data_IF_456867585777
#
_entry.id   IF_456867585777
#
_cell.length_a   1.000
_cell.length_b   1.000
_cell.length_c   1.000
_cell.angle_alpha   90.00
_cell.angle_beta   90.00
_cell.angle_gamma   90.00
#
_symmetry.space_group_name_H-M   'P 1'
#
loop_
_entity.id
_entity.type
_entity.pdbx_description
1 polymer ?
#
# COMPACT_ATOMS: atom_id res chain seq x y z
N UNK A 1 -23.93 24.82 -17.03
CA UNK A 1 -23.32 25.63 -15.20
C UNK A 1 -22.22 25.12 -14.84
N UNK A 2 -21.19 25.99 -14.64
CA UNK A 2 -19.60 25.69 -13.94
C UNK A 2 -19.27 24.75 -13.52
N UNK A 3 -17.97 24.30 -14.63
CA UNK A 3 -17.21 22.97 -14.08
C UNK A 3 -16.43 23.74 -12.86
N UNK A 4 -16.40 23.72 -11.96
CA UNK A 4 -15.19 24.14 -10.93
C UNK A 4 -14.21 22.84 -10.84
N UNK A 5 -12.47 23.18 -11.21
CA UNK A 5 -11.36 22.55 -10.83
C UNK A 5 -11.24 22.53 -9.72
N UNK A 6 -11.52 21.54 -9.01
CA UNK A 6 -11.06 21.27 -7.88
C UNK A 6 -9.14 20.99 -8.19
N UNK A 7 -9.25 22.32 -7.94
CA UNK A 7 -7.52 21.74 -7.51
C UNK A 7 -7.34 22.12 -5.57
N UNK A 8 -7.21 20.89 -5.07
CA UNK A 8 -7.30 20.27 -3.65
C UNK A 8 -8.38 19.88 -3.41
N UNK A 9 -8.73 19.03 -2.33
CA UNK A 9 -9.92 17.78 -2.19
C UNK A 9 -9.65 16.59 -2.61
N UNK A 10 -9.15 15.74 -1.78
CA UNK A 10 -9.25 13.88 -1.68
C UNK A 10 -8.20 13.68 -1.90
N UNK A 11 -6.57 13.56 -1.80
CA UNK A 11 -5.62 12.84 -1.22
C UNK A 11 -5.97 11.69 -0.66
N UNK A 12 -6.63 12.25 0.91
CA UNK A 12 -6.49 11.32 2.44
C UNK A 12 -7.50 10.48 2.30
N UNK A 13 -8.68 10.31 1.23
CA UNK A 13 -9.93 9.34 1.21
C UNK A 13 -9.80 8.00 0.26
N UNK A 14 -8.99 7.70 0.31
CA UNK A 14 -9.34 6.54 -0.83
C UNK A 14 -10.60 6.11 -1.49
N UNK A 15 -10.64 6.29 -2.61
CA UNK A 15 -11.81 5.84 -3.56
C UNK A 15 -11.54 4.62 -3.84
N UNK A 16 -12.31 3.44 -3.98
CA UNK A 16 -12.19 1.97 -4.52
C UNK A 16 -13.93 1.83 -4.86
N UNK A 17 -13.66 0.82 -6.09
CA UNK A 17 -14.96 0.40 -6.84
C UNK A 17 -14.64 -0.80 -7.12
N UNK A 18 -15.45 -1.62 -6.76
CA UNK A 18 -15.76 -3.00 -7.43
C UNK A 18 -16.48 -3.29 -8.64
N UNK A 19 -15.70 -3.60 -9.51
CA UNK A 19 -16.42 -4.45 -10.55
C UNK A 19 -16.84 -5.80 -10.94
N UNK A 20 -18.19 -6.13 -10.69
CA UNK A 20 -19.24 -7.20 -10.45
C UNK A 20 -18.74 -7.83 -12.10
N UNK A 21 -17.67 -8.56 -11.97
CA UNK A 21 -17.30 -9.61 -13.42
C UNK A 21 -16.97 -10.84 -12.74
N UNK A 22 -16.48 -11.38 -11.39
CA UNK A 22 -15.89 -12.59 -11.63
C UNK A 22 -16.96 -13.24 -11.11
N UNK A 23 -16.82 -14.60 -11.81
CA UNK A 23 -18.01 -15.92 -11.65
C UNK A 23 -17.44 -16.86 -10.22
N UNK A 24 -16.17 -16.87 -10.46
CA UNK A 24 -15.53 -17.95 -9.27
C UNK A 24 -14.69 -17.66 -8.05
N UNK A 25 -15.00 -18.55 -7.45
CA UNK A 25 -14.47 -18.17 -5.88
C UNK A 25 -13.41 -17.15 -5.90
N UNK A 26 -12.90 -16.21 -4.60
CA UNK A 26 -11.88 -15.72 -4.64
C UNK A 26 -10.82 -17.18 -4.15
N UNK A 27 -9.40 -16.47 -5.25
CA UNK A 27 -8.19 -17.92 -4.79
C UNK A 27 -7.70 -17.18 -3.41
N UNK A 28 -8.23 -18.05 -2.41
CA UNK A 28 -7.57 -18.05 -1.00
C UNK A 28 -6.09 -17.99 -1.14
N UNK A 29 -5.64 -16.94 -0.52
CA UNK A 29 -3.94 -16.58 -0.30
C UNK A 29 -3.80 -17.04 1.09
N UNK A 30 -2.58 -17.43 1.54
CA UNK A 30 -2.10 -17.39 3.24
C UNK A 30 -1.63 -16.18 3.48
N UNK A 31 -2.09 -15.62 3.65
CA UNK A 31 -1.79 -14.14 4.33
C UNK A 31 -0.85 -14.11 5.33
N UNK A 32 -0.81 -15.03 5.81
CA UNK A 32 0.32 -15.28 7.48
C UNK A 32 0.46 -16.71 7.40
N UNK A 33 1.53 -16.51 6.59
CA UNK A 33 1.95 -17.50 6.06
C UNK A 33 2.86 -18.15 7.24
N UNK A 34 3.21 -19.85 7.56
CA UNK A 34 3.76 -20.29 8.95
C UNK A 34 5.12 -19.36 9.77
N UNK A 35 5.22 -19.59 10.75
CA UNK A 35 6.23 -19.31 10.97
C UNK A 35 7.96 -19.64 10.19
N UNK A 36 7.13 -20.94 10.41
CA UNK A 36 8.22 -21.96 9.75
C UNK A 36 8.85 -21.71 7.97
N UNK A 37 8.00 -20.64 7.27
CA UNK A 37 7.85 -20.33 6.18
C UNK A 37 9.03 -18.60 5.69
N UNK A 38 8.90 -18.44 7.00
CA UNK A 38 9.37 -17.20 6.96
C UNK A 38 11.36 -17.37 6.56
N UNK A 39 11.46 -16.32 6.06
CA UNK A 39 13.25 -16.61 5.19
C UNK A 39 13.99 -15.68 5.19
N UNK A 40 15.18 -15.85 6.09
CA UNK A 40 16.48 -14.94 5.96
C UNK A 40 16.41 -14.20 7.24
N UNK A 41 16.31 -12.59 7.12
CA UNK A 41 16.45 -11.67 7.90
C UNK A 41 15.12 -11.96 9.16
N UNK A 42 13.56 -12.21 8.44
CA UNK A 42 12.57 -12.61 8.80
C UNK A 42 12.55 -13.13 10.21
N UNK A 43 13.03 -14.33 10.63
CA UNK A 43 12.85 -14.78 11.89
C UNK A 43 13.74 -14.29 12.99
N UNK A 44 14.75 -13.30 12.81
CA UNK A 44 15.65 -12.54 13.00
C UNK A 44 14.58 -11.19 13.65
N UNK A 45 13.91 -10.70 13.18
CA UNK A 45 13.17 -9.80 13.73
C UNK A 45 11.75 -10.44 14.59
N UNK A 46 11.11 -11.38 14.29
CA UNK A 46 10.42 -11.84 15.36
C UNK A 46 11.11 -12.57 16.70
N UNK A 47 12.03 -13.01 16.53
CA UNK A 47 12.95 -13.27 18.00
C UNK A 47 13.45 -12.13 18.07
N UNK A 48 13.74 -10.76 17.62
CA UNK A 48 13.94 -9.70 18.52
C UNK A 48 13.38 -9.38 19.75
N UNK A 49 13.81 -8.88 21.09
CA UNK A 49 12.73 -8.91 21.87
C UNK A 49 11.78 -7.91 22.03
N UNK A 50 10.68 -8.14 22.44
CA UNK A 50 9.56 -7.37 21.90
C UNK A 50 9.70 -6.29 23.55
N UNK A 51 10.23 -6.56 24.28
CA UNK A 51 10.67 -5.42 24.82
C UNK A 51 11.77 -4.10 24.96
N UNK A 52 12.01 -4.21 23.45
CA UNK A 52 13.28 -3.05 23.18
C UNK A 52 12.60 -2.91 21.83
N UNK A 53 13.02 -1.79 21.46
CA UNK A 53 12.49 -0.81 20.57
C UNK A 53 12.99 -1.04 18.91
N UNK A 54 12.36 -1.52 18.02
CA UNK A 54 12.64 -1.43 16.57
C UNK A 54 12.43 -1.12 15.78
N UNK A 55 13.09 -0.63 14.53
CA UNK A 55 12.66 -0.58 13.44
C UNK A 55 13.55 -1.50 12.32
N UNK A 56 12.67 -1.68 11.59
CA UNK A 56 12.65 -2.45 10.49
C UNK A 56 12.74 -1.80 9.17
N UNK A 57 13.50 -2.28 8.28
CA UNK A 57 13.51 -1.18 6.78
C UNK A 57 13.74 -2.53 5.91
N UNK A 58 12.71 -2.49 5.01
CA UNK A 58 12.89 -3.77 3.98
C UNK A 58 12.44 -3.03 2.07
N UNK A 59 12.41 -3.56 1.37
CA UNK A 59 11.91 -3.16 0.24
C UNK A 59 10.54 -3.95 0.13
N UNK A 60 9.72 -3.15 -1.07
CA UNK A 60 8.08 -3.79 -1.28
C UNK A 60 8.51 -5.00 -1.39
N UNK A 61 7.56 -5.72 -0.75
CA UNK A 61 7.25 -7.35 -1.01
C UNK A 61 8.26 -8.20 0.02
N UNK A 62 8.83 -7.50 1.13
CA UNK A 62 9.90 -8.02 2.18
C UNK A 62 8.58 -8.43 3.18
N UNK A 63 7.77 -8.81 3.30
CA UNK A 63 6.50 -9.13 4.37
C UNK A 63 6.81 -8.41 5.52
N UNK A 64 7.04 -6.72 5.86
CA UNK A 64 6.90 -5.83 7.11
C UNK A 64 5.55 -6.12 7.45
N UNK A 65 4.40 -5.76 6.66
CA UNK A 65 3.25 -6.00 7.39
C UNK A 65 2.66 -7.37 7.81
N UNK A 66 3.46 -8.28 7.90
CA UNK A 66 3.31 -9.67 8.06
C UNK A 66 4.20 -10.16 9.26
N UNK A 67 5.25 -9.52 9.19
CA UNK A 67 6.06 -9.26 10.51
C UNK A 67 5.42 -8.30 11.29
N UNK A 68 4.81 -7.14 11.03
CA UNK A 68 3.94 -6.52 12.24
C UNK A 68 3.05 -6.89 13.07
N UNK A 69 2.14 -8.09 12.65
CA UNK A 69 1.06 -8.68 12.59
C UNK A 69 1.49 -9.84 13.35
N UNK A 70 2.63 -10.37 13.19
CA UNK A 70 3.44 -11.43 14.02
C UNK A 70 3.63 -10.90 15.44
N UNK A 71 4.55 -9.75 15.62
CA UNK A 71 5.14 -8.90 16.62
C UNK A 71 3.68 -8.72 17.56
N UNK A 72 2.57 -8.10 16.78
CA UNK A 72 1.38 -7.84 17.57
C UNK A 72 1.04 -9.45 18.39
N UNK A 73 1.22 -10.43 17.34
CA UNK A 73 0.29 -11.40 18.33
C UNK A 73 1.12 -12.05 19.67
N UNK A 74 2.42 -11.97 19.17
CA UNK A 74 3.85 -12.40 19.85
C UNK A 74 3.27 -11.03 21.69
N UNK A 75 2.27 -10.18 21.60
CA UNK A 75 2.43 -9.67 22.90
C UNK A 75 1.85 -9.86 23.40
N UNK A 76 0.68 -10.58 23.40
CA UNK A 76 -0.31 -11.68 23.79
C UNK A 76 -1.18 -10.28 24.35
N UNK A 77 -1.66 -10.49 25.97
CA UNK A 77 -3.00 -9.13 26.63
C UNK A 77 -2.26 -7.77 26.71
N UNK A 78 -0.85 -7.59 26.94
CA UNK A 78 -0.25 -6.39 26.74
C UNK A 78 -1.33 -5.40 26.46
N UNK A 79 -1.44 -3.77 26.70
CA UNK A 79 -2.65 -2.93 26.15
C UNK A 79 -1.43 -2.24 24.98
N UNK A 80 -1.67 -2.71 23.71
CA UNK A 80 -1.18 -1.81 22.82
C UNK A 80 -1.92 -1.72 21.35
N UNK A 81 -1.25 -1.10 20.40
CA UNK A 81 -2.02 -0.58 19.46
C UNK A 81 -1.12 -0.99 17.44
N UNK A 82 -1.99 -1.80 16.79
CA UNK A 82 -1.25 -1.81 15.85
C UNK A 82 -1.52 -0.70 14.47
N UNK A 83 -0.69 0.07 14.57
CA UNK A 83 -1.14 1.43 13.67
C UNK A 83 -0.76 1.37 12.43
N UNK A 84 -1.36 1.78 11.42
CA UNK A 84 -1.00 2.15 9.76
C UNK A 84 -1.21 3.37 9.16
N UNK A 85 -1.27 3.82 7.95
CA UNK A 85 -1.20 5.34 7.59
C UNK A 85 -2.64 4.75 6.94
N UNK A 86 -2.78 3.78 5.98
CA UNK A 86 -3.57 3.82 4.87
C UNK A 86 -4.76 2.89 5.85
N UNK A 87 -6.29 3.35 5.55
CA UNK A 87 -7.78 2.87 6.06
C UNK A 87 -7.71 1.41 4.91
N UNK A 88 -7.27 1.43 4.00
CA UNK A 88 -7.55 -0.09 2.98
C UNK A 88 -6.87 -1.04 4.07
N UNK A 89 -5.47 -0.66 4.41
CA UNK A 89 -4.36 -2.11 4.97
C UNK A 89 -5.17 -2.27 6.65
N UNK A 90 -5.61 -1.35 6.94
CA UNK A 90 -6.64 -1.68 8.59
C UNK A 90 -7.08 -2.51 8.12
N UNK A 91 -8.57 -2.73 7.21
CA UNK A 91 -9.57 -2.81 6.74
C UNK A 91 -9.03 -4.41 6.75
N UNK A 92 -7.75 -4.55 5.88
CA UNK A 92 -7.69 -5.86 4.99
C UNK A 92 -6.57 -6.59 6.66
N UNK A 93 -6.04 -6.39 7.54
CA UNK A 93 -5.24 -6.11 8.58
C UNK A 93 -6.16 -7.47 9.57
N UNK A 94 -7.36 -6.51 9.58
CA UNK A 94 -8.17 -6.66 11.02
C UNK A 94 -8.85 -8.10 10.61
N UNK A 95 -9.43 -9.11 9.61
CA UNK A 95 -10.14 -9.73 9.02
C UNK A 95 -9.00 -11.18 9.04
N UNK A 96 -7.96 -10.66 8.83
CA UNK A 96 -6.73 -11.73 9.41
C UNK A 96 -6.54 -11.81 10.34
N UNK A 97 -6.56 -10.60 11.66
CA UNK A 97 -6.35 -11.06 13.12
C UNK A 97 -7.69 -11.59 13.74
N UNK A 98 -8.94 -11.36 13.18
CA UNK A 98 -9.70 -11.94 13.90
C UNK A 98 -10.46 -12.97 13.25
N UNK A 99 -9.66 -13.50 12.67
CA UNK A 99 -10.30 -15.16 12.03
C UNK A 99 -9.35 -15.94 13.18
N UNK A 100 -8.32 -16.16 13.74
CA UNK A 100 -7.89 -16.42 14.37
C UNK A 100 -9.01 -17.05 15.81
N UNK A 101 -8.59 -18.61 16.02
CA UNK A 101 -9.79 -19.01 16.83
C UNK A 101 -9.59 -18.77 17.89
N UNK A 102 -8.40 -18.33 19.36
CA UNK A 102 -8.02 -18.06 19.97
C UNK A 102 -9.32 -17.06 20.86
N UNK A 103 -9.98 -17.31 21.37
CA UNK A 103 -11.17 -17.20 22.42
C UNK A 103 -10.63 -16.12 23.10
N UNK A 104 -9.13 -15.87 23.61
CA UNK A 104 -8.19 -15.03 24.99
C UNK A 104 -8.10 -13.70 23.68
N UNK A 105 -7.65 -13.54 22.83
CA UNK A 105 -7.34 -12.03 22.42
C UNK A 105 -8.56 -11.73 21.64
N UNK A 106 -9.09 -10.33 22.67
CA UNK A 106 -10.04 -9.58 22.18
C UNK A 106 -9.71 -8.64 20.87
N UNK A 107 -10.35 -9.02 19.74
CA UNK A 107 -10.17 -8.36 18.50
C UNK A 107 -8.74 -7.38 18.49
N UNK A 108 -7.94 -8.30 18.14
CA UNK A 108 -6.31 -7.03 17.48
C UNK A 108 -7.67 -6.42 15.42
N UNK A 109 -7.44 -5.30 16.53
CA UNK A 109 -8.17 -4.54 15.21
C UNK A 109 -6.93 -3.17 14.79
N UNK A 110 -6.26 -3.74 13.34
CA UNK A 110 -5.26 -2.19 12.55
C UNK A 110 -5.98 -0.93 12.88
N UNK A 111 -5.59 0.51 13.27
CA UNK A 111 -6.23 1.64 13.15
C UNK A 111 -5.63 2.51 12.51
N UNK A 112 -6.34 3.37 11.61
CA UNK A 112 -5.48 4.97 10.86
C UNK A 112 -5.12 5.20 11.88
N UNK A 113 -3.34 6.01 11.98
CA UNK A 113 -2.93 6.61 12.88
C UNK A 113 -3.86 8.15 13.22
N UNK A 114 -4.52 8.53 11.96
CA UNK A 114 -5.74 9.58 12.19
C UNK A 114 -6.74 9.36 12.87
N UNK A 115 -7.09 8.24 12.69
CA UNK A 115 -8.45 8.02 13.45
C UNK A 115 -8.10 7.55 14.82
N UNK A 116 -7.05 7.03 15.00
CA UNK A 116 -6.39 6.34 16.45
C UNK A 116 -6.47 7.76 17.08
N UNK A 117 -5.20 8.76 16.72
CA UNK A 117 -5.56 10.00 17.65
C UNK A 117 -6.50 10.72 17.86
N UNK A 118 -7.39 10.66 16.93
CA UNK A 118 -8.86 11.47 16.96
C UNK A 118 -9.50 10.85 18.23
N UNK A 119 -9.66 9.65 18.56
CA UNK A 119 -10.17 8.24 19.18
C UNK A 119 -9.53 8.69 20.51
N UNK A 120 -8.88 8.66 20.44
CA UNK A 120 -7.71 9.17 21.88
C UNK A 120 -7.60 10.38 22.42
N UNK A 121 -7.21 11.66 21.66
CA UNK A 121 -6.90 13.28 22.55
C UNK A 121 -8.50 13.73 21.62
N UNK A 122 -9.74 13.25 20.82
CA UNK A 122 -9.92 14.44 20.34
C UNK A 122 -10.12 15.28 19.24
N UNK A 123 -8.82 15.12 18.53
CA UNK A 123 -8.09 16.05 17.67
C UNK A 123 -8.54 15.56 15.96
N UNK A 124 -8.88 16.22 15.64
CA UNK A 124 -9.55 16.09 14.41
C UNK A 124 -9.20 16.85 13.25
N UNK A 125 -8.88 16.22 11.94
CA UNK A 125 -8.82 17.20 10.48
C UNK A 125 -9.54 17.22 10.29
N UNK A 126 -9.96 18.15 9.69
CA UNK A 126 -10.87 18.82 8.60
C UNK A 126 -10.98 17.73 7.44
N UNK A 127 -12.78 17.73 7.14
CA UNK A 127 -12.87 16.83 6.07
C UNK A 127 -12.09 17.49 4.51
N UNK A 128 -12.36 18.17 4.44
CA UNK A 128 -11.49 19.21 3.23
C UNK A 128 -10.53 19.58 2.93
N UNK A 129 -9.32 19.27 4.28
CA UNK A 129 -8.51 19.81 5.03
C UNK A 129 -7.34 19.89 3.75
N UNK A 130 -6.72 20.65 3.81
CA UNK A 130 -4.74 20.88 3.58
C UNK A 130 -3.89 20.28 3.91
N UNK A 131 -2.78 20.15 3.48
CA UNK A 131 -1.39 19.28 3.90
C UNK A 131 -1.33 20.48 5.69
N UNK A 132 -1.24 21.53 5.47
CA UNK A 132 -0.92 22.57 6.38
C UNK A 132 -2.02 21.73 7.52
N UNK A 133 -2.90 21.66 7.35
CA UNK A 133 -3.91 21.27 8.62
C UNK A 133 -3.26 19.84 9.12
N UNK A 134 -3.28 18.96 7.99
CA UNK A 134 -2.51 17.68 8.55
C UNK A 134 -1.66 17.85 9.30
N UNK A 135 -0.96 18.80 8.83
CA UNK A 135 0.67 19.00 9.80
C UNK A 135 0.54 19.57 10.96
N UNK A 136 -0.68 20.39 10.94
CA UNK A 136 -1.11 21.24 12.73
C UNK A 136 -1.73 20.16 13.34
N UNK A 137 -2.77 19.40 12.77
CA UNK A 137 -3.06 18.15 13.60
C UNK A 137 -2.42 17.18 14.27
N UNK A 138 -1.27 16.27 13.47
CA UNK A 138 -0.50 16.11 13.74
C UNK A 138 0.59 16.77 15.23
N UNK A 139 0.74 17.48 14.91
CA UNK A 139 1.64 18.45 16.05
C UNK A 139 0.89 18.79 17.11
N UNK A 140 -0.11 19.06 17.06
CA UNK A 140 -1.15 19.22 18.24
C UNK A 140 -1.51 17.97 19.05
N UNK A 141 -1.27 16.91 18.21
CA UNK A 141 -1.46 14.83 18.57
C UNK A 141 0.19 15.14 19.40
N UNK A 142 0.89 15.52 19.29
CA UNK A 142 2.58 15.31 19.83
C UNK A 142 1.95 16.17 20.76
N UNK A 143 2.08 17.29 20.70
CA UNK A 143 1.60 18.40 22.28
C UNK A 143 1.21 17.35 23.13
N UNK A 144 -0.41 17.18 22.84
CA UNK A 144 -1.51 16.26 23.80
C UNK A 144 -0.65 15.28 24.35
N UNK A 145 0.29 13.63 23.43
CA UNK A 145 0.43 12.81 24.08
C UNK A 145 1.99 13.28 24.91
N UNK A 146 2.31 14.52 25.28
CA UNK A 146 3.68 14.22 25.84
C UNK A 146 3.03 14.67 26.82
N UNK A 147 1.83 14.87 27.90
CA UNK A 147 1.22 14.70 29.13
C UNK A 147 0.71 13.41 29.15
N UNK A 148 0.75 12.42 28.48
CA UNK A 148 0.23 11.22 28.46
C UNK A 148 1.06 9.75 28.05
N UNK A 149 2.42 10.25 28.81
CA UNK A 149 3.81 9.31 28.65
C UNK A 149 3.38 8.30 29.22
N UNK A 150 3.79 7.03 28.34
CA UNK A 150 3.84 5.53 28.32
C UNK A 150 2.24 5.04 28.77
N UNK A 151 1.28 5.40 28.01
CA UNK A 151 -0.46 4.70 28.52
C UNK A 151 -0.17 3.52 27.94
N UNK A 152 0.19 3.00 26.90
CA UNK A 152 0.29 1.97 26.06
C UNK A 152 1.84 1.21 26.89
N UNK A 153 1.20 0.04 26.94
CA UNK A 153 2.41 -1.12 26.78
C UNK A 153 3.62 -0.72 25.27
N UNK A 154 3.03 -1.33 24.26
CA UNK A 154 3.65 -0.74 22.95
C UNK A 154 3.20 0.09 22.00
N UNK A 155 3.16 0.06 20.64
CA UNK A 155 2.78 0.75 19.60
C UNK A 155 4.01 -0.04 18.86
N UNK A 156 2.70 -1.02 17.73
CA UNK A 156 3.54 -1.26 16.50
C UNK A 156 3.43 -0.40 15.10
N UNK A 157 3.42 -0.14 14.46
CA UNK A 157 3.64 0.95 13.34
C UNK A 157 3.68 0.49 12.29
N UNK A 158 3.13 -0.03 10.75
CA UNK A 158 3.61 -0.08 9.83
C UNK A 158 3.07 1.30 8.56
N UNK A 159 3.90 0.84 7.97
CA UNK A 159 4.30 2.72 7.04
C UNK A 159 4.52 3.70 7.81
N UNK A 160 5.48 3.50 8.73
CA UNK A 160 6.00 4.83 9.30
C UNK A 160 6.89 5.75 8.43
N UNK A 161 7.21 5.79 7.39
CA UNK A 161 7.61 6.58 6.73
C UNK A 161 6.71 7.56 6.12
N UNK A 162 5.41 7.06 6.15
CA UNK A 162 4.18 8.23 5.83
C UNK A 162 3.64 9.02 6.84
N UNK A 163 4.58 9.28 8.28
CA UNK A 163 3.53 9.69 9.35
C UNK A 163 4.19 10.83 9.21
N UNK A 164 3.48 11.78 9.68
CA UNK A 164 4.15 13.42 9.55
C UNK A 164 4.87 13.34 11.12
N UNK A 165 5.64 13.65 10.66
CA UNK A 165 6.47 14.37 12.05
C UNK A 165 6.36 14.51 13.45
N UNK A 166 5.28 15.36 13.57
CA UNK A 166 4.09 15.28 14.49
C UNK A 166 3.48 13.71 15.13
N UNK A 167 2.94 12.88 14.34
CA UNK A 167 2.71 11.48 14.85
C UNK A 167 3.99 10.64 15.16
N UNK A 168 5.33 10.89 14.38
CA UNK A 168 5.79 10.33 15.20
C UNK A 168 6.71 10.58 16.64
N UNK A 169 6.16 12.04 17.14
CA UNK A 169 6.10 12.70 18.15
C UNK A 169 5.14 11.91 19.37
N UNK A 170 3.76 11.73 18.36
CA UNK A 170 2.83 11.43 19.46
C UNK A 170 3.38 9.55 19.76
N UNK A 171 3.81 8.71 18.58
CA UNK A 171 3.73 7.29 19.18
C UNK A 171 5.29 7.27 20.24
N UNK A 172 5.91 7.93 20.23
CA UNK A 172 7.28 8.00 20.62
C UNK A 172 7.09 8.32 22.45
N UNK A 173 6.10 9.21 22.46
CA UNK A 173 5.65 9.73 23.77
C UNK A 173 4.53 8.90 24.49
N UNK A 174 3.51 8.09 23.58
CA UNK A 174 2.45 7.41 24.03
C UNK A 174 2.87 6.05 24.40
N UNK A 175 3.70 5.13 24.49
CA UNK A 175 3.75 4.03 23.80
C UNK A 175 5.16 3.40 25.01
N UNK A 176 5.31 3.16 25.70
CA UNK A 176 6.55 2.27 26.47
C UNK A 176 7.61 1.53 25.42
N UNK A 177 7.11 0.84 24.20
CA UNK A 177 7.90 0.30 23.65
C UNK A 177 7.63 0.26 22.37
N UNK A 178 8.27 0.63 20.78
CA UNK A 178 7.82 0.76 19.66
C UNK A 178 8.32 -0.01 18.64
N UNK A 179 7.82 -1.29 17.91
CA UNK A 179 8.43 -1.75 16.42
C UNK A 179 7.61 -0.73 15.37
N UNK A 180 8.93 -0.19 14.48
CA UNK A 180 8.28 1.05 14.05
C UNK A 180 8.60 -0.03 12.35
N UNK A 181 7.99 0.35 11.10
CA UNK A 181 8.39 -1.01 9.58
C UNK A 181 8.35 0.45 8.64
N UNK A 182 9.16 1.08 8.21
CA UNK A 182 9.33 1.65 7.09
C UNK A 182 10.31 1.11 5.63
N UNK A 183 9.68 2.07 4.30
CA UNK A 183 10.47 1.44 3.24
C UNK A 183 10.61 2.57 2.43
N UNK A 184 11.70 3.16 2.74
CA UNK A 184 12.50 4.16 1.75
C UNK A 184 11.61 4.38 0.50
N UNK A 185 11.71 3.39 -0.38
CA UNK A 185 11.59 3.85 -1.44
C UNK A 185 10.08 3.62 -1.83
N UNK A 186 9.28 3.58 -0.68
CA UNK A 186 7.54 3.27 -0.95
C UNK A 186 7.23 5.10 0.02
N UNK A 187 7.82 5.91 0.13
CA UNK A 187 7.33 7.47 0.18
C UNK A 187 6.96 8.18 -0.25
N UNK A 188 5.63 7.96 -0.28
CA UNK A 188 4.66 8.54 -1.16
C UNK A 188 4.03 9.81 -0.98
N UNK A 189 4.75 10.60 0.11
CA UNK A 189 4.11 11.69 0.63
C UNK A 189 5.07 12.81 0.93
N UNK A 190 5.00 14.14 0.53
CA UNK A 190 5.88 15.29 0.85
C UNK A 190 6.49 15.41 2.09
N UNK A 191 5.83 14.58 3.00
CA UNK A 191 6.00 14.99 4.21
C UNK A 191 6.64 13.72 4.93
N UNK A 192 6.82 12.46 4.14
CA UNK A 192 7.15 11.59 4.10
C UNK A 192 9.17 11.51 5.14
N UNK A 193 9.28 10.89 6.05
CA UNK A 193 9.95 10.55 6.47
C UNK A 193 11.24 9.07 6.02
N UNK A 194 12.16 9.70 5.56
CA UNK A 194 13.11 8.35 5.23
C UNK A 194 13.67 7.42 6.62
N UNK A 195 14.30 6.00 6.78
CA UNK A 195 14.13 5.25 7.75
C UNK A 195 15.60 6.38 8.66
N UNK A 196 16.37 6.80 7.97
CA UNK A 196 17.88 7.51 8.65
C UNK A 196 16.68 8.56 9.39
N UNK A 197 16.06 9.52 8.61
CA UNK A 197 15.15 10.65 9.62
C UNK A 197 14.38 10.55 10.85
N UNK A 198 13.48 8.94 10.83
CA UNK A 198 12.56 8.28 11.60
C UNK A 198 13.75 7.71 13.04
N UNK A 199 15.12 6.91 12.50
CA UNK A 199 15.99 6.97 13.64
C UNK A 199 16.69 7.87 14.17
N UNK A 200 17.06 8.72 13.54
CA UNK A 200 17.44 9.78 14.13
C UNK A 200 16.60 10.97 15.50
N UNK A 201 15.42 10.93 14.76
CA UNK A 201 14.10 11.67 15.76
C UNK A 201 14.06 10.64 16.64
N UNK A 202 13.88 9.49 16.78
CA UNK A 202 13.54 8.40 17.68
C UNK A 202 15.04 8.51 18.78
N UNK A 203 16.12 8.78 18.42
CA UNK A 203 17.10 8.17 19.35
C UNK A 203 17.90 10.24 19.71
N UNK A 204 17.73 10.97 18.75
CA UNK A 204 18.17 12.21 19.65
C UNK A 204 17.53 13.30 19.95
N UNK A 205 16.07 13.17 19.47
CA UNK A 205 14.85 14.16 20.28
C UNK A 205 14.66 13.04 21.43
N UNK A 206 13.75 12.04 21.04
CA UNK A 206 13.12 10.95 22.03
C UNK A 206 13.87 10.03 23.33
N UNK A 207 15.52 9.92 22.70
CA UNK A 207 16.58 9.42 23.57
C UNK A 207 16.11 8.29 24.00
N UNK A 208 15.40 7.63 22.46
CA UNK A 208 15.38 6.11 22.74
C UNK A 208 15.84 5.63 22.18
N UNK A 209 16.28 4.20 22.76
CA UNK A 209 17.28 3.20 22.30
C UNK A 209 17.16 1.87 21.35
N UNK A 210 16.51 2.75 20.03
CA UNK A 210 15.80 1.93 18.98
C UNK A 210 16.59 1.01 18.33
N UNK A 211 16.73 -0.23 18.38
CA UNK A 211 17.46 -0.62 17.44
C UNK A 211 17.14 -0.91 15.22
N UNK A 212 17.87 -0.59 14.07
CA UNK A 212 17.57 -0.81 12.99
C UNK A 212 17.93 -2.02 12.93
N UNK A 213 16.96 -2.83 12.12
CA UNK A 213 16.98 -3.86 11.49
C UNK A 213 17.05 -3.92 10.13
N UNK A 214 17.89 -4.39 9.08
CA UNK A 214 17.14 -4.61 7.45
C UNK A 214 17.06 -5.85 6.67
N UNK A 215 15.94 -6.04 5.86
CA UNK A 215 15.56 -7.02 5.39
C UNK A 215 15.93 -6.47 3.88
N UNK A 216 16.23 -7.90 3.30
CA UNK A 216 17.21 -7.51 1.59
C UNK A 216 15.94 -8.08 0.94
N UNK A 217 15.60 -8.97 1.08
CA UNK A 217 14.95 -10.06 0.37
C UNK A 217 12.68 -9.62 -0.22
N UNK A 218 12.83 -10.11 -1.30
CA UNK A 218 11.23 -9.34 -1.83
C UNK A 218 10.55 -11.22 -1.93
N UNK A 219 9.39 -11.07 -1.19
CA UNK A 219 9.07 -12.25 -1.31
C UNK A 219 7.17 -12.09 -1.81
N UNK A 220 7.41 -11.29 -2.73
CA UNK A 220 5.74 -10.94 -3.09
C UNK A 220 6.23 -10.97 -4.69
N UNK A 221 7.03 -10.42 -5.54
CA UNK A 221 6.38 -10.13 -6.93
C UNK A 221 7.78 -11.04 -7.68
N UNK A 222 6.99 -11.70 -8.62
CA UNK A 222 7.87 -12.64 -9.59
C UNK A 222 8.72 -11.84 -10.27
N UNK A 223 9.92 -12.26 -10.58
CA UNK A 223 11.06 -12.14 -11.72
C UNK A 223 10.62 -10.76 -12.50
N UNK A 224 9.62 -11.06 -13.32
CA UNK A 224 9.29 -9.80 -14.57
C UNK A 224 8.72 -8.61 -13.71
N UNK A 225 7.92 -9.06 -12.72
CA UNK A 225 7.00 -7.61 -12.05
C UNK A 225 8.58 -6.76 -11.12
N UNK A 226 9.86 -7.71 -10.37
CA UNK A 226 10.26 -7.08 -10.35
C UNK A 226 11.27 -5.95 -11.09
N UNK A 227 12.08 -6.97 -12.13
CA UNK A 227 12.20 -6.46 -13.48
C UNK A 227 11.78 -5.27 -13.73
N UNK A 228 10.33 -4.70 -14.34
CA UNK A 228 9.83 -3.80 -14.18
C UNK A 228 9.94 -3.02 -13.25
N UNK A 229 9.83 -3.10 -12.44
CA UNK A 229 9.64 -2.09 -11.44
C UNK A 229 10.97 -1.68 -11.04
N UNK A 230 12.22 -2.11 -11.30
CA UNK A 230 13.85 -2.13 -10.86
C UNK A 230 14.03 -0.52 -11.64
N UNK A 231 14.05 0.14 -12.84
CA UNK A 231 14.05 1.66 -13.64
C UNK A 231 13.28 2.74 -12.18
N UNK A 232 12.34 2.60 -11.74
CA UNK A 232 11.64 3.18 -10.66
C UNK A 232 12.26 2.79 -9.27
N UNK A 233 12.60 1.76 -9.10
CA UNK A 233 13.25 2.03 -7.90
C UNK A 233 14.45 2.44 -7.33
N UNK A 234 14.13 3.95 -6.37
CA UNK A 234 15.21 5.01 -6.14
C UNK A 234 15.18 4.69 -4.39
N UNK A 235 15.91 5.49 -3.88
CA UNK A 235 16.11 5.81 -2.58
C UNK A 235 16.69 4.29 -1.57
N UNK A 236 16.89 3.11 -2.29
CA UNK A 236 17.69 2.58 -1.50
C UNK A 236 19.32 2.70 -1.91
N UNK A 237 20.22 2.52 -0.93
CA UNK A 237 21.46 2.68 -1.51
C UNK A 237 21.99 1.09 -2.42
N UNK A 238 21.62 1.34 -3.30
CA UNK A 238 22.52 -0.02 -4.58
C UNK A 238 21.96 -1.26 -4.70
N UNK A 239 21.19 -1.52 -4.34
CA UNK A 239 20.84 -3.10 -4.98
C UNK A 239 19.54 -2.54 -5.70
N UNK A 240 19.61 -3.65 -7.07
CA UNK A 240 18.40 -4.00 -7.88
C UNK A 240 17.22 -4.47 -6.42
N UNK A 241 15.93 -4.42 -6.96
CA UNK A 241 14.86 -4.92 -6.33
C UNK A 241 14.75 -6.40 -6.34
N UNK A 242 14.75 -7.41 -4.95
CA UNK A 242 15.10 -8.65 -4.94
C UNK A 242 13.91 -9.26 -5.90
N UNK A 243 13.99 -10.76 -6.13
CA UNK A 243 12.52 -11.17 -6.36
C UNK A 243 12.27 -12.32 -5.78
N UNK A 244 10.78 -13.03 -5.84
CA UNK A 244 10.11 -13.83 -5.30
C UNK A 244 10.16 -15.33 -6.14
N UNK A 245 10.41 -16.11 -5.93
CA UNK A 245 10.19 -17.60 -6.21
C UNK A 245 8.90 -17.55 -5.85
N UNK A 246 7.79 -17.26 -6.53
CA UNK A 246 6.45 -18.12 -6.64
C UNK A 246 6.70 -19.18 -7.06
N UNK A 247 5.47 -20.43 -6.83
CA UNK A 247 4.94 -21.57 -7.19
C UNK A 247 4.17 -21.15 -9.27
N UNK A 248 4.76 -22.21 -9.88
CA UNK A 248 4.61 -21.81 -11.41
C UNK A 248 5.58 -20.87 -12.24
N UNK A 249 5.37 -20.91 -13.71
CA UNK A 249 5.96 -20.28 -14.31
C UNK A 249 5.87 -19.13 -14.10
N UNK A 250 7.00 -17.92 -14.03
CA UNK A 250 6.89 -16.60 -14.13
C UNK A 250 5.78 -16.39 -14.96
N UNK A 251 5.24 -15.04 -14.85
CA UNK A 251 3.95 -14.73 -15.72
C UNK A 251 5.13 -13.77 -16.04
N UNK A 252 4.84 -13.27 -17.66
CA UNK A 252 5.42 -11.94 -18.36
C UNK A 252 4.03 -10.44 -17.95
N UNK A 253 5.06 -9.72 -17.89
CA UNK A 253 4.67 -8.49 -17.75
C UNK A 253 4.12 -8.41 -19.56
N UNK A 254 3.45 -7.32 -19.40
CA UNK A 254 2.67 -6.50 -20.65
C UNK A 254 2.21 -5.46 -20.77
N UNK A 255 2.73 -4.44 -22.00
CA UNK A 255 3.07 -3.11 -22.39
C UNK A 255 2.10 -2.63 -23.32
N UNK A 256 0.75 -2.43 -23.77
CA UNK A 256 0.08 -2.06 -24.52
C UNK A 256 0.09 -0.65 -24.67
N UNK A 257 0.69 -0.48 -26.13
CA UNK A 257 0.80 1.20 -26.41
C UNK A 257 0.16 1.23 -27.63
N UNK A 258 -0.93 2.44 -27.13
CA UNK A 258 -2.20 2.33 -28.23
C UNK A 258 -1.66 3.72 -29.00
N UNK A 259 -2.04 3.86 -30.50
CA UNK A 259 -1.91 4.88 -31.19
C UNK A 259 -3.08 5.86 -31.17
N UNK A 260 -4.44 5.45 -30.17
CA UNK A 260 -5.41 6.60 -29.87
C UNK A 260 -6.29 5.84 -28.71
N UNK A 261 -6.22 6.72 -28.06
CA UNK A 261 -7.32 6.10 -26.77
C UNK A 261 -8.11 5.00 -27.08
N UNK A 262 -8.85 5.37 -28.34
CA UNK A 262 -10.68 4.84 -28.72
C UNK A 262 -10.58 3.51 -28.40
N UNK A 263 -9.22 3.12 -28.69
CA UNK A 263 -9.00 1.30 -28.50
C UNK A 263 -8.46 1.05 -27.59
N UNK A 264 -8.29 1.64 -26.27
CA UNK A 264 -7.71 1.33 -24.99
C UNK A 264 -8.42 0.31 -24.31
N UNK A 265 -9.79 1.37 -23.85
CA UNK A 265 -10.91 0.57 -23.35
C UNK A 265 -11.12 -0.89 -23.38
N UNK A 266 -10.95 -1.20 -24.64
CA UNK A 266 -11.67 -2.32 -24.66
C UNK A 266 -10.50 -3.72 -24.50
N UNK A 267 -9.09 -3.06 -25.10
CA UNK A 267 -7.91 -4.04 -24.28
C UNK A 267 -7.97 -3.98 -22.65
N UNK A 268 -8.34 -2.80 -22.15
CA UNK A 268 -8.05 -3.23 -20.52
C UNK A 268 -9.37 -4.22 -19.96
N UNK A 269 -10.30 -3.83 -20.44
CA UNK A 269 -11.37 -5.37 -20.26
C UNK A 269 -10.81 -6.41 -20.56
N UNK A 270 -10.61 -6.58 -21.93
CA UNK A 270 -10.02 -8.18 -22.22
C UNK A 270 -8.79 -8.60 -20.99
N UNK A 271 -7.88 -7.67 -20.72
CA UNK A 271 -6.72 -8.24 -19.71
C UNK A 271 -6.96 -8.62 -18.49
N UNK A 272 -8.46 -7.98 -18.28
CA UNK A 272 -8.95 -7.83 -16.68
C UNK A 272 -9.43 -9.10 -17.20
N UNK A 273 -10.12 -9.77 -17.82
CA UNK A 273 -11.08 -10.93 -18.11
C UNK A 273 -10.00 -12.02 -18.19
N UNK A 274 -9.07 -11.70 -19.27
CA UNK A 274 -8.28 -12.64 -19.00
C UNK A 274 -7.41 -12.81 -18.13
N UNK A 275 -7.03 -11.64 -16.61
CA UNK A 275 -6.58 -12.66 -15.49
C UNK A 275 -7.52 -13.00 -14.39
N UNK A 276 -8.81 -12.50 -14.46
CA UNK A 276 -9.74 -13.39 -13.70
C UNK A 276 -10.30 -14.87 -14.02
N UNK A 277 -9.67 -15.09 -15.57
CA UNK A 277 -9.88 -16.87 -15.95
C UNK A 277 -8.40 -17.22 -16.15
N UNK A 278 -7.62 -16.73 -15.58
CA UNK A 278 -6.10 -17.35 -15.34
C UNK A 278 -5.97 -18.79 -14.78
N UNK A 279 -6.92 -18.62 -13.77
CA UNK A 279 -7.37 -20.00 -12.96
C UNK A 279 -8.37 -21.00 -13.28
N UNK A 280 -8.53 -22.11 -13.72
CA UNK A 280 -10.10 -22.67 -13.85
C UNK A 280 -10.93 -22.50 -13.14
N UNK A 281 -10.89 -23.35 -11.70
CA UNK A 281 -11.63 -22.68 -10.23
C UNK A 281 -11.65 -21.92 -9.78
N UNK A 282 -10.87 -20.96 -9.70
CA UNK A 282 -10.86 -19.90 -8.61
C UNK A 282 -10.23 -18.69 -9.49
N UNK A 283 -10.91 -16.90 -8.95
CA UNK A 283 -10.60 -16.04 -9.22
C UNK A 283 -9.34 -15.47 -8.53
N UNK A 284 -8.41 -15.09 -9.20
CA UNK A 284 -6.97 -14.57 -8.72
C UNK A 284 -7.45 -12.82 -8.42
N UNK A 285 -7.14 -12.19 -7.27
CA UNK A 285 -7.27 -10.99 -6.76
C UNK A 285 -6.79 -9.86 -7.75
N UNK A 286 -7.53 -9.10 -9.15
CA UNK A 286 -7.05 -8.17 -9.70
C UNK A 286 -7.10 -6.42 -9.46
N UNK A 287 -6.04 -5.86 -9.36
CA UNK A 287 -6.08 -4.02 -8.93
C UNK A 287 -6.22 -3.69 -10.21
N UNK A 288 -7.15 -2.60 -10.30
CA UNK A 288 -7.02 -2.05 -11.43
C UNK A 288 -6.41 -0.12 -10.81
N UNK A 289 -4.95 -0.04 -11.28
CA UNK A 289 -4.42 0.83 -10.09
C UNK A 289 -4.79 1.94 -11.09
N UNK A 290 -5.32 3.14 -11.07
CA UNK A 290 -5.48 4.78 -11.76
C UNK A 290 -4.43 5.44 -11.43
N UNK A 291 -4.18 6.38 -12.58
CA UNK A 291 -2.93 7.64 -12.14
C UNK A 291 -4.18 8.14 -10.84
N UNK A 292 -5.15 8.51 -11.62
CA UNK A 292 -6.04 9.80 -10.54
C UNK A 292 -7.42 9.85 -10.87
N UNK A 293 -8.02 10.58 -10.27
CA UNK A 293 -9.91 10.53 -10.25
C UNK A 293 -10.21 10.82 -11.89
N UNK A 294 -9.57 11.73 -12.52
CA UNK A 294 -10.13 11.98 -14.26
C UNK A 294 -9.38 10.43 -14.80
N UNK A 295 -8.52 9.51 -15.02
CA UNK A 295 -8.37 8.33 -15.26
C UNK A 295 -9.45 7.15 -14.25
N UNK A 296 -9.37 7.49 -13.31
CA UNK A 296 -10.84 6.62 -12.37
C UNK A 296 -11.78 6.63 -13.05
N UNK A 297 -12.58 7.70 -13.49
CA UNK A 297 -13.87 8.27 -13.94
C UNK A 297 -13.83 7.69 -15.28
N UNK A 298 -12.98 7.74 -16.12
CA UNK A 298 -12.78 7.26 -17.39
C UNK A 298 -12.77 5.42 -17.78
N UNK A 299 -11.89 4.92 -17.00
CA UNK A 299 -12.04 3.18 -16.77
C UNK A 299 -13.69 3.33 -16.11
N UNK A 300 -14.27 3.93 -14.77
CA UNK A 300 -15.67 3.36 -14.46
C UNK A 300 -16.39 3.41 -15.87
N UNK A 301 -16.38 4.74 -16.92
CA UNK A 301 -17.18 4.93 -17.66
C UNK A 301 -16.92 3.68 -18.67
N UNK A 302 -15.86 3.35 -19.02
CA UNK A 302 -15.32 2.05 -19.80
C UNK A 302 -16.41 0.81 -19.16
N UNK A 303 -16.18 0.54 -18.10
CA UNK A 303 -16.76 -1.09 -17.37
C UNK A 303 -18.31 -0.11 -17.23
N UNK A 304 -18.65 0.88 -16.85
CA UNK A 304 -20.62 0.73 -17.22
C UNK A 304 -21.16 0.01 -18.53
N UNK A 305 -20.12 1.13 -19.35
CA UNK A 305 -20.77 1.70 -21.35
C UNK A 305 -20.64 -0.13 -21.48
N UNK A 306 -19.79 -0.89 -20.52
CA UNK A 306 -19.75 -2.90 -21.23
C UNK A 306 -20.50 -3.52 -20.42
N UNK A 307 -21.65 -2.55 -19.76
CA UNK A 307 -22.85 -3.55 -18.62
C UNK A 307 -21.95 -4.12 -17.31
N UNK A 308 -21.39 -3.93 -17.00
CA UNK A 308 -20.65 -4.04 -15.78
C UNK A 308 -21.13 -3.21 -14.79
N UNK A 309 -21.63 -3.72 -13.40
CA UNK A 309 -22.20 -3.13 -12.35
C UNK A 309 -20.86 -2.31 -11.80
N UNK A 310 -20.86 -1.74 -11.22
CA UNK A 310 -19.82 -0.83 -10.26
C UNK A 310 -20.48 -0.36 -8.74
N UNK A 311 -19.66 -0.86 -8.22
CA UNK A 311 -20.22 -0.65 -6.86
C UNK A 311 -19.08 0.24 -6.08
N UNK A 312 -19.06 1.48 -5.19
CA UNK A 312 -18.78 2.17 -4.17
C UNK A 312 -18.53 1.60 -3.57
N UNK A 313 -16.75 1.27 -3.12
CA UNK A 313 -15.83 0.32 -2.29
C UNK A 313 -15.14 1.45 -1.13
N UNK A 314 -15.21 2.61 -1.28
CA UNK A 314 -14.49 3.69 -0.22
C UNK A 314 -15.29 3.84 0.76
N UNK A 315 -14.74 4.19 1.71
CA UNK A 315 -15.35 4.80 3.33
C UNK A 315 -16.20 5.88 3.08
N UNK A 316 -17.55 5.02 3.50
CA UNK A 316 -18.82 5.85 4.03
C UNK A 316 -18.52 6.19 5.42
N UNK A 317 -18.63 7.09 6.11
CA UNK A 317 -18.95 7.67 7.31
C UNK A 317 -19.48 6.72 8.50
N UNK A 318 -17.99 6.14 9.33
CA UNK A 318 -18.71 5.05 10.38
C UNK A 318 -19.55 4.49 10.54
N UNK A 319 -19.50 3.33 9.64
CA UNK A 319 -20.71 2.07 9.96
C UNK A 319 -20.16 0.90 8.98
N UNK A 320 -19.52 1.27 7.87
CA UNK A 320 -19.81 0.25 6.60
C UNK A 320 -18.34 0.22 5.99
N UNK A 321 -17.49 -0.16 6.91
CA UNK A 321 -16.36 -0.88 6.42
C UNK A 321 -16.52 -1.96 5.12
N UNK A 322 -17.22 -2.23 3.92
CA UNK A 322 -17.09 -3.43 3.37
C UNK A 322 -16.02 -4.00 3.03
N UNK A 323 -15.71 -5.22 3.38
CA UNK A 323 -14.03 -5.81 3.12
C UNK A 323 -14.29 -5.97 1.85
N UNK A 324 -13.46 -5.27 0.70
CA UNK A 324 -13.87 -5.10 -0.62
C UNK A 324 -12.62 -5.98 -1.15
N UNK A 325 -11.45 -6.54 -0.25
CA UNK A 325 -10.47 -7.93 -0.86
C UNK A 325 -10.75 -9.37 -0.27
N UNK A 326 -11.98 -9.58 0.45
CA UNK A 326 -12.70 -10.91 0.55
C UNK A 326 -13.65 -11.45 -0.69
N UNK A 327 -13.84 -10.24 -1.55
CA UNK A 327 -14.14 -10.30 -2.98
C UNK A 327 -13.70 -10.87 -4.03
N UNK A 328 -14.07 -12.21 -5.19
CA UNK A 328 -13.53 -12.04 -5.93
C UNK A 328 -13.34 -10.93 -7.49
N UNK A 329 -14.29 -10.35 -7.13
CA UNK A 329 -14.10 -9.07 -7.98
C UNK A 329 -13.05 -8.56 -7.80
N UNK A 330 -12.51 -7.79 -9.31
CA UNK A 330 -11.47 -6.10 -9.36
C UNK A 330 -12.28 -5.30 -8.63
N UNK A 331 -10.59 -4.87 -8.11
CA UNK A 331 -11.15 -3.45 -7.63
C UNK A 331 -10.40 -2.16 -8.35
N UNK A 332 -10.98 -1.36 -8.39
CA UNK A 332 -10.47 0.41 -9.19
C UNK A 332 -10.17 1.04 -8.04
N UNK A 333 -9.17 1.51 -7.90
CA UNK A 333 -8.24 2.27 -6.99
C UNK A 333 -7.13 3.38 -7.47
N UNK A 334 -7.14 4.37 -6.97
CA UNK A 334 -5.57 5.01 -7.38
C UNK A 334 -4.33 4.21 -6.66
N UNK A 335 -3.47 4.89 -7.83
CA UNK A 335 -1.93 3.75 -7.37
C UNK A 335 -1.28 4.24 -6.28
N UNK A 336 -2.02 5.56 -5.00
CA UNK A 336 -1.68 5.86 -3.96
C UNK A 336 -2.08 5.22 -3.03
N UNK A 337 -3.23 4.93 -3.14
CA UNK A 337 -4.42 4.32 -2.27
C UNK A 337 -4.03 2.90 -1.96
N UNK A 338 -3.68 2.24 -3.29
CA UNK A 338 -2.76 0.82 -3.24
C UNK A 338 -1.85 0.52 -1.81
N UNK A 339 -1.39 1.54 -1.90
CA UNK A 339 -0.35 1.29 -0.94
C UNK A 339 -0.57 0.58 0.02
N UNK A 340 0.03 -0.65 0.98
CA UNK A 340 0.41 -1.31 1.78
C UNK A 340 -0.53 -2.71 0.89
N UNK A 341 -1.26 -2.65 -0.05
CA UNK A 341 -2.61 -3.60 -0.49
C UNK A 341 -1.30 -4.36 -1.41
N UNK A 342 -1.85 -5.62 -1.64
CA UNK A 342 -1.17 -7.05 -2.80
C UNK A 342 -2.20 -7.27 -3.61
N UNK A 343 -2.08 -7.32 -5.07
CA UNK A 343 -2.83 -8.49 -6.00
C UNK A 343 -2.38 -9.19 -6.67
N UNK A 344 -2.37 -10.27 -7.36
CA UNK A 344 -2.22 -11.22 -7.98
C UNK A 344 -1.97 -10.73 -8.98
N UNK A 345 -2.54 -9.81 -9.76
CA UNK A 345 -2.48 -9.05 -11.06
C UNK A 345 -2.85 -7.45 -11.08
N UNK A 346 -2.13 -6.88 -11.46
CA UNK A 346 -2.16 -5.13 -11.31
C UNK A 346 -2.49 -4.72 -13.00
N UNK A 347 -3.22 -4.17 -12.92
CA UNK A 347 -4.38 -3.38 -14.64
C UNK A 347 -3.55 -2.25 -14.24
N UNK A 348 -2.62 -1.38 -14.77
CA UNK A 348 -2.74 0.22 -14.93
C UNK A 348 -3.16 0.78 -15.90
N UNK A 349 -4.24 1.58 -16.18
CA UNK A 349 -4.81 1.84 -17.30
C UNK A 349 -4.48 3.16 -17.83
N UNK A 350 -4.39 3.49 -18.74
CA UNK A 350 -3.80 5.01 -19.51
C UNK A 350 -2.71 6.00 -18.86
N UNK A 351 -1.50 4.82 -17.96
CA UNK A 351 -0.57 5.95 -17.61
C UNK A 351 0.01 7.26 -18.49
N UNK A 352 -0.27 8.10 -17.68
CA UNK A 352 0.60 8.96 -18.74
C UNK A 352 1.78 9.91 -17.84
N UNK A 353 2.90 9.14 -18.19
CA UNK A 353 4.54 9.51 -17.29
C UNK A 353 4.24 10.95 -17.89
N UNK A 354 4.61 11.24 -18.13
CA UNK A 354 5.06 12.75 -18.74
C UNK A 354 4.31 13.82 -17.74
N UNK A 355 3.01 13.53 -17.95
CA UNK A 355 1.89 13.67 -16.70
C UNK A 355 2.08 14.12 -15.30
N UNK A 356 2.29 12.53 -14.63
CA UNK A 356 2.64 12.42 -13.71
C UNK A 356 3.70 13.36 -13.03
N UNK A 357 5.15 13.25 -14.17
CA UNK A 357 6.34 13.38 -13.64
C UNK A 357 6.08 15.05 -13.39
N UNK A 358 5.28 16.11 -14.46
CA UNK A 358 4.84 17.22 -14.10
C UNK A 358 4.31 17.99 -12.81
N UNK A 359 3.53 16.61 -12.45
CA UNK A 359 2.58 17.58 -11.50
C UNK A 359 3.25 16.35 -10.11
N UNK A 360 4.06 15.36 -10.24
CA UNK A 360 4.94 15.04 -8.73
C UNK A 360 6.35 14.52 -8.84
N UNK A 361 7.19 15.82 -9.81
CA UNK A 361 7.95 15.76 -9.94
C UNK A 361 9.41 14.90 -8.63
N UNK A 362 8.61 15.39 -7.56
CA UNK A 362 9.38 14.79 -6.20
C UNK A 362 9.03 13.22 -6.42
N UNK A 363 8.45 12.47 -6.58
CA UNK A 363 8.17 11.28 -6.08
C UNK A 363 6.80 10.84 -7.48
N UNK A 364 6.71 10.82 -8.68
CA UNK A 364 6.16 10.21 -9.89
C UNK A 364 7.48 8.47 -10.27
N UNK A 365 8.28 8.58 -9.52
CA UNK A 365 8.79 7.04 -9.79
C UNK A 365 8.45 6.65 -8.81
N UNK A 366 8.41 6.62 -7.78
CA UNK A 366 7.83 6.04 -6.23
C UNK A 366 6.54 5.41 -6.27
N UNK A 367 5.66 6.61 -7.24
CA UNK A 367 4.29 6.14 -7.15
C UNK A 367 3.89 5.18 -7.87
N UNK A 368 4.65 5.30 -9.25
CA UNK A 368 4.92 3.95 -10.41
C UNK A 368 5.40 3.00 -10.26
N UNK A 369 6.30 2.51 -9.13
CA UNK A 369 6.72 1.50 -7.64
C UNK A 369 5.97 1.06 -7.24
N UNK A 370 5.75 2.03 -6.47
CA UNK A 370 4.38 1.14 -5.70
C UNK A 370 3.28 0.95 -6.24
N UNK A 371 2.94 1.41 -7.44
CA UNK A 371 1.81 0.58 -8.50
C UNK A 371 2.02 -0.73 -8.73
N UNK A 372 3.45 -1.07 -9.44
CA UNK A 372 3.73 -1.94 -10.12
C UNK A 372 4.02 -3.27 -8.97
N UNK A 373 4.67 -2.70 -7.85
CA UNK A 373 5.28 -3.50 -6.72
C UNK A 373 3.66 -4.55 -5.92
N UNK A 374 2.45 -3.82 -5.99
CA UNK A 374 1.54 -4.37 -6.21
C UNK A 374 1.06 -5.68 -6.16
N UNK A 375 1.44 -6.05 -7.53
CA UNK A 375 1.21 -7.08 -8.35
C UNK A 375 1.95 -8.34 -7.32
N UNK A 376 1.73 -9.38 -7.38
CA UNK A 376 2.14 -11.01 -7.09
C UNK A 376 2.88 -11.37 -8.45
N UNK A 377 1.99 -11.89 -9.45
CA UNK A 377 2.23 -12.24 -10.51
C UNK A 377 2.51 -11.81 -12.14
N UNK A 378 1.59 -11.01 -12.25
CA UNK A 378 2.04 -10.11 -13.56
C UNK A 378 1.62 -8.51 -13.69
N UNK A 379 1.92 -8.10 -13.95
CA UNK A 379 1.27 -6.28 -14.39
C UNK A 379 1.15 -5.93 -15.84
N UNK A 380 -0.23 -5.42 -16.34
CA UNK A 380 -0.34 -5.22 -17.40
C UNK A 380 -0.92 -3.41 -17.50
N UNK A 381 0.17 -2.95 -18.14
CA UNK A 381 0.28 -1.29 -18.27
C UNK A 381 -0.17 -0.74 -19.71
N UNK A 382 -1.40 0.07 -20.28
CA UNK A 382 -1.53 0.73 -20.94
C UNK A 382 -1.29 1.95 -20.88
N UNK A 383 -0.84 2.34 -22.01
CA UNK A 383 0.00 3.80 -22.35
C UNK A 383 -0.36 4.13 -23.64
N UNK A 384 -0.37 5.46 -24.31
CA UNK A 384 -0.65 5.99 -25.38
C UNK A 384 0.71 5.85 -26.06
N UNK A 385 1.19 5.76 -27.62
CA UNK A 385 2.53 5.66 -28.11
C UNK A 385 3.17 7.19 -27.93
N UNK A 386 3.25 8.21 -27.50
CA UNK A 386 3.58 9.50 -27.49
C UNK A 386 4.27 9.52 -25.80
N UNK A 387 4.34 8.35 -25.10
CA UNK A 387 4.93 7.85 -23.24
C UNK A 387 6.43 7.59 -23.77
N UNK A 388 6.93 8.45 -24.82
CA UNK A 388 8.10 8.34 -25.25
C UNK A 388 9.65 7.76 -23.73
N UNK A 389 9.59 8.80 -22.88
CA UNK A 389 10.42 9.14 -21.74
C UNK A 389 9.96 7.14 -21.14
N UNK A 390 8.82 6.76 -20.91
CA UNK A 390 8.34 6.03 -20.28
C UNK A 390 9.29 4.74 -20.82
N UNK A 391 8.61 4.86 -22.45
CA UNK A 391 9.49 3.48 -23.21
C UNK A 391 10.49 3.68 -23.13
N UNK A 392 11.33 4.43 -22.96
CA UNK A 392 12.83 4.74 -23.03
C UNK A 392 13.34 4.26 -21.76
N UNK A 393 12.36 4.43 -20.69
CA UNK A 393 12.97 4.18 -19.21
C UNK A 393 13.19 2.30 -19.10
N UNK A 394 11.80 1.87 -19.73
CA UNK A 394 11.85 0.23 -20.03
C UNK A 394 12.53 -0.42 -21.05
N UNK A 395 13.11 0.57 -22.02
CA UNK A 395 13.74 -0.35 -23.54
C UNK A 395 14.20 -1.82 -23.07
N UNK A 396 15.16 -1.64 -21.69
CA UNK A 396 16.15 -2.83 -22.01
C UNK A 396 15.34 -3.77 -21.27
N UNK A 397 13.38 -3.82 -20.12
CA UNK A 397 12.86 -4.64 -19.75
C UNK A 397 12.47 -5.78 -20.38
N UNK A 398 12.92 -7.12 -20.02
CA UNK A 398 12.21 -8.35 -21.06
C UNK A 398 10.21 -8.12 -20.64
N UNK A 399 9.70 -8.02 -21.50
CA UNK A 399 7.90 -7.87 -21.85
C UNK A 399 7.31 -8.05 -22.94
N UNK A 400 6.25 -8.37 -22.40
CA UNK A 400 5.76 -8.74 -23.65
C UNK A 400 4.45 -7.20 -24.28
N UNK A 401 5.25 -6.38 -25.90
CA UNK A 401 4.88 -5.45 -25.63
C UNK A 401 3.72 -5.40 -27.16
N UNK A 402 2.57 -4.70 -27.02
CA UNK A 402 1.48 -5.07 -27.94
C UNK A 402 1.05 -3.65 -28.68
N UNK A 403 1.19 -3.60 -29.82
CA UNK A 403 0.26 -2.25 -30.65
C UNK A 403 -1.02 -2.43 -30.60
N UNK A 404 -1.77 -1.65 -30.11
CA UNK A 404 -3.44 -1.63 -29.81
C UNK A 404 -4.08 -0.57 -30.42
#
# INVERSE_FOLDING_TARGET
MEYYFEKGINNYMAKAYLIKMATKPLYERNFLPDVTELKNEQPAILQYPISEDLLVSGPAGSGKTILAVYRFKAQGNKKGELLTYANILKNYLTRHLTSSSDTSISTITARGIFEYVKQVSGITVPWNAHDEEFVNSANHSAQWSSEHLDTLNFIIADETQDFHSGHLDFIAHYAERLTLFADDAQTLYDHGHSTTEIIGKMRIDHKRKIERKDITGNYRNQPPVAELANPFYKNRDQEPLSSAILDGEPEKVRIFIAESEGNIGKYIIKQVQAYIDSMPDKTPKVGILVQDNVVMNKVRSIFSENQFQLEYAGNGTMQNDRNVFGEPDPIIMTMFSAKGLEFDYVVIPFLNYDELKNNKPSNYEQIIFTAITRARRSVAVFISENQKDFLDKIKNIKCERYKI
#
